data_IF_262106696353
#
_entry.id   IF_262106696353
#
_cell.length_a   1.000
_cell.length_b   1.000
_cell.length_c   1.000
_cell.angle_alpha   90.00
_cell.angle_beta   90.00
_cell.angle_gamma   90.00
#
_symmetry.space_group_name_H-M   'P 1'
#
loop_
_entity.id
_entity.type
_entity.pdbx_description
1 polymer ?
#
# COMPACT_ATOMS: atom_id res chain seq x y z
N UNK A 1 -9.59 -12.74 25.60
CA UNK A 1 -9.94 -11.77 24.27
C UNK A 1 -8.05 -11.77 23.86
N UNK A 2 -7.99 -12.46 22.95
CA UNK A 2 -6.75 -11.81 22.30
C UNK A 2 -6.49 -10.31 21.78
N UNK A 3 -5.91 -9.92 22.19
CA UNK A 3 -5.22 -8.72 21.28
C UNK A 3 -5.03 -8.61 20.14
N UNK A 4 -5.22 -7.74 19.02
CA UNK A 4 -5.17 -7.44 17.46
C UNK A 4 -3.84 -7.52 17.33
N UNK A 5 -2.72 -7.23 17.81
CA UNK A 5 -1.57 -7.21 18.38
C UNK A 5 -0.98 -8.66 17.86
N UNK A 6 -1.53 -9.69 18.12
CA UNK A 6 -1.13 -10.99 18.22
C UNK A 6 -1.47 -11.98 17.10
N UNK A 7 -2.55 -11.14 15.92
CA UNK A 7 -2.79 -11.54 14.23
C UNK A 7 -1.77 -11.26 13.69
N UNK A 8 -1.65 -12.38 12.59
CA UNK A 8 -0.71 -12.37 11.43
C UNK A 8 -0.51 -10.83 11.03
N UNK A 9 -1.34 -10.30 10.79
CA UNK A 9 -1.03 -8.88 10.27
C UNK A 9 -1.00 -7.50 11.39
N UNK A 10 -0.13 -7.90 11.67
CA UNK A 10 0.64 -5.86 13.15
C UNK A 10 1.05 -5.29 12.54
N UNK A 11 0.98 -5.07 11.39
CA UNK A 11 1.87 -3.99 10.21
C UNK A 11 0.63 -2.66 9.99
N UNK A 12 -0.31 -2.82 10.10
CA UNK A 12 -1.32 -2.01 9.53
C UNK A 12 -1.90 -1.14 10.72
N UNK A 13 -1.14 -0.18 10.97
CA UNK A 13 -1.43 1.12 11.91
C UNK A 13 -3.33 1.35 11.51
N UNK A 14 -3.62 0.73 13.01
CA UNK A 14 -5.56 1.49 12.47
C UNK A 14 -5.51 2.50 11.83
N UNK A 15 -5.10 3.37 12.79
CA UNK A 15 -4.67 4.96 12.91
C UNK A 15 -3.22 5.59 12.19
N UNK A 16 -3.02 5.20 10.47
CA UNK A 16 -1.99 5.94 10.26
C UNK A 16 -1.56 7.82 10.49
N UNK A 17 -0.53 8.28 11.00
CA UNK A 17 -0.49 9.46 11.37
C UNK A 17 -0.75 10.44 9.75
N UNK A 18 -0.64 11.66 9.43
CA UNK A 18 -0.53 12.65 8.23
C UNK A 18 0.82 12.23 7.37
N UNK A 19 1.90 12.37 8.59
CA UNK A 19 3.46 12.07 8.35
C UNK A 19 3.69 10.50 7.81
N UNK A 20 3.49 9.39 8.21
CA UNK A 20 2.73 8.41 7.80
C UNK A 20 2.52 7.95 6.24
N UNK A 21 1.04 8.62 6.30
CA UNK A 21 0.43 8.79 5.10
C UNK A 21 1.59 9.30 3.57
N UNK A 22 1.99 10.01 4.05
CA UNK A 22 3.11 10.81 3.39
C UNK A 22 3.71 9.86 2.67
N UNK A 23 4.75 9.59 3.72
CA UNK A 23 5.86 8.84 3.65
C UNK A 23 5.85 7.05 3.00
N UNK A 24 4.42 6.45 3.29
CA UNK A 24 4.52 5.14 3.08
C UNK A 24 3.37 5.34 1.67
N UNK A 25 2.43 6.29 1.63
CA UNK A 25 1.70 5.81 0.68
C UNK A 25 1.71 6.92 -0.28
N UNK A 26 2.66 7.73 -0.63
CA UNK A 26 2.66 8.23 -1.91
C UNK A 26 3.39 7.47 -2.97
N UNK A 27 2.65 7.54 -4.16
CA UNK A 27 3.09 7.39 -5.50
C UNK A 27 4.66 7.73 -5.29
N UNK A 28 5.51 6.55 -5.88
CA UNK A 28 6.59 7.11 -6.07
C UNK A 28 7.12 7.03 -7.74
N UNK A 29 7.95 7.72 -8.57
CA UNK A 29 7.67 7.94 -9.76
C UNK A 29 7.95 6.65 -10.79
N UNK A 30 8.76 5.87 -10.18
CA UNK A 30 9.10 3.90 -10.45
C UNK A 30 7.67 3.53 -10.25
N UNK A 31 6.91 3.62 -9.22
CA UNK A 31 5.37 3.01 -9.20
C UNK A 31 4.25 2.89 -10.08
N UNK A 32 4.53 4.42 -10.34
CA UNK A 32 3.76 4.89 -11.68
C UNK A 32 4.08 4.42 -13.23
N UNK A 33 5.43 4.33 -13.06
CA UNK A 33 6.18 3.71 -14.06
C UNK A 33 5.73 2.07 -14.61
N UNK A 34 6.02 1.49 -13.33
CA UNK A 34 5.29 -0.03 -13.31
C UNK A 34 3.78 -0.18 -13.16
N UNK A 35 2.78 0.27 -13.19
CA UNK A 35 1.51 0.26 -12.45
C UNK A 35 1.22 0.84 -14.37
N UNK A 36 1.82 1.75 -14.60
CA UNK A 36 1.59 2.22 -16.59
C UNK A 36 2.21 1.33 -17.42
N UNK A 37 3.03 0.68 -16.82
CA UNK A 37 3.27 -0.52 -17.93
C UNK A 37 2.64 -1.80 -18.09
N UNK A 38 2.17 -2.50 -16.82
CA UNK A 38 1.61 -3.49 -16.14
C UNK A 38 0.35 -3.55 -16.87
N UNK A 39 -0.65 -2.36 -16.58
CA UNK A 39 -2.02 -2.61 -16.62
C UNK A 39 -2.45 -1.31 -17.60
N UNK A 40 -3.36 -2.22 -18.47
CA UNK A 40 -3.70 -1.05 -19.63
C UNK A 40 -5.46 -0.83 -18.84
N UNK A 41 -5.87 0.09 -18.26
CA UNK A 41 -7.03 0.54 -17.58
C UNK A 41 -7.05 1.12 -16.37
N UNK A 42 -7.68 2.50 -15.99
CA UNK A 42 -7.94 3.23 -14.86
C UNK A 42 -8.01 2.46 -13.56
N UNK A 43 -9.04 1.73 -13.96
CA UNK A 43 -9.61 0.49 -12.69
C UNK A 43 -8.00 -0.49 -12.37
N UNK A 44 -7.95 -0.65 -13.40
CA UNK A 44 -6.95 -2.27 -13.23
C UNK A 44 -5.30 -1.47 -12.39
N UNK A 45 -5.72 -0.04 -12.63
CA UNK A 45 -3.90 0.74 -12.21
C UNK A 45 -4.16 0.75 -11.37
N UNK A 46 -5.13 1.21 -11.03
CA UNK A 46 -5.85 2.29 -9.20
C UNK A 46 -5.54 0.42 -8.81
N UNK A 47 -6.15 -0.55 -9.15
CA UNK A 47 -5.83 -1.78 -8.09
C UNK A 47 -4.33 -2.27 -7.99
N UNK A 48 -3.57 -2.31 -8.91
CA UNK A 48 -2.68 -2.45 -8.86
C UNK A 48 -1.88 -1.93 -8.05
N UNK A 49 -1.68 -0.48 -7.90
CA UNK A 49 -1.12 0.80 -6.94
C UNK A 49 -1.24 0.09 -5.85
N UNK A 50 -2.78 0.16 -5.36
CA UNK A 50 -3.02 -0.43 -4.07
C UNK A 50 -2.16 -1.89 -3.71
N UNK A 51 -2.00 -3.03 -4.87
CA UNK A 51 -1.51 -4.05 -4.40
C UNK A 51 0.05 -3.94 -3.95
N UNK A 52 0.23 -3.08 -5.22
CA UNK A 52 2.43 -2.67 -4.74
C UNK A 52 2.78 -1.82 -3.00
N UNK A 53 1.24 -1.16 -3.05
CA UNK A 53 1.20 -0.08 -1.77
C UNK A 53 1.39 -1.70 -0.51
N UNK A 54 0.61 -1.99 -0.69
CA UNK A 54 -0.19 -3.25 0.57
C UNK A 54 1.38 -4.35 0.54
N UNK A 55 2.05 -4.48 -0.30
CA UNK A 55 3.30 -5.23 -0.78
C UNK A 55 4.06 -4.81 -0.09
N UNK A 56 4.62 -3.37 -0.46
CA UNK A 56 5.75 -2.53 0.11
C UNK A 56 5.55 -2.50 1.44
N UNK A 57 4.04 -2.59 2.05
CA UNK A 57 4.30 -2.20 3.45
C UNK A 57 4.26 -3.16 4.40
N UNK A 58 3.77 -4.83 3.46
CA UNK A 58 3.74 -5.85 4.31
C UNK A 58 5.11 -6.59 4.29
N UNK A 59 6.37 -5.93 3.34
CA UNK A 59 7.51 -5.93 3.30
C UNK A 59 8.31 -8.23 3.35
#
# INVERSE_FOLDING_TARGET
MTSIERTAYPRFTRAPSVKELRTLYTPTPTDIAFVATTARGPAQKFGLMILLKVYQRLG
#
